data_IF_934245913576
#
_entry.id   IF_934245913576
#
_cell.length_a   1.000
_cell.length_b   1.000
_cell.length_c   1.000
_cell.angle_alpha   90.00
_cell.angle_beta   90.00
_cell.angle_gamma   90.00
#
_symmetry.space_group_name_H-M   'P 1'
#
loop_
_entity.id
_entity.type
_entity.pdbx_description
1 polymer ?
#
# COMPACT_ATOMS: atom_id res chain seq x y z
N UNK A 1 13.85 12.02 -14.03
CA UNK A 1 12.76 11.22 -13.21
C UNK A 1 11.38 10.65 -14.00
N UNK A 2 11.02 9.85 -14.66
CA UNK A 2 9.67 10.02 -15.64
C UNK A 2 8.82 8.99 -14.29
N UNK A 3 7.86 9.70 -14.16
CA UNK A 3 6.76 9.56 -13.42
C UNK A 3 5.76 8.50 -14.02
N UNK A 4 5.34 7.49 -14.14
CA UNK A 4 4.47 6.85 -15.04
C UNK A 4 2.91 6.51 -13.96
N UNK A 5 1.80 6.98 -14.22
CA UNK A 5 0.55 6.69 -13.51
C UNK A 5 -0.39 5.66 -14.33
N UNK A 6 -0.50 5.02 -13.48
CA UNK A 6 -1.45 3.53 -13.96
C UNK A 6 -2.28 3.40 -12.87
N UNK A 7 -3.85 4.19 -13.48
CA UNK A 7 -4.97 3.83 -12.69
C UNK A 7 -5.94 2.26 -13.07
N UNK A 8 -5.93 1.43 -12.05
CA UNK A 8 -6.52 0.19 -12.40
C UNK A 8 -7.65 -0.43 -11.64
N UNK A 9 -8.12 -0.77 -12.70
CA UNK A 9 -9.70 -1.39 -11.49
C UNK A 9 -9.31 -3.19 -10.89
N UNK A 10 -9.11 -2.95 -9.42
CA UNK A 10 -8.86 -3.77 -8.69
C UNK A 10 -10.50 -4.22 -7.53
N UNK A 11 -10.28 -5.57 -7.52
CA UNK A 11 -11.48 -6.21 -6.55
C UNK A 11 -10.72 -6.64 -5.53
N UNK A 12 -10.89 -6.02 -3.96
CA UNK A 12 -9.94 -6.48 -2.62
C UNK A 12 -10.51 -7.77 -2.63
N UNK A 13 -12.27 -8.41 -2.93
CA UNK A 13 -12.89 -10.00 -2.81
C UNK A 13 -11.64 -10.90 -3.90
N UNK A 14 -10.98 -9.94 -5.24
CA UNK A 14 -11.02 -10.89 -6.33
C UNK A 14 -9.28 -11.14 -6.13
N UNK A 15 -8.98 -11.84 -5.81
CA UNK A 15 -7.37 -12.01 -5.91
C UNK A 15 -6.87 -11.89 -7.60
N UNK A 16 -7.75 -12.66 -8.26
CA UNK A 16 -7.28 -12.58 -9.64
C UNK A 16 -7.09 -11.15 -10.31
N UNK A 17 -7.78 -10.49 -9.57
CA UNK A 17 -8.17 -8.53 -10.22
C UNK A 17 -6.26 -8.22 -9.97
N UNK A 18 -5.82 -8.40 -8.85
CA UNK A 18 -4.45 -8.07 -8.40
C UNK A 18 -3.55 -8.86 -9.57
N UNK A 19 -3.67 -9.65 -9.62
CA UNK A 19 -2.49 -10.16 -10.80
C UNK A 19 -2.80 -9.93 -12.46
N UNK A 20 -4.08 -9.80 -12.86
CA UNK A 20 -4.31 -8.86 -13.73
C UNK A 20 -3.58 -7.75 -13.76
N UNK A 21 -3.97 -6.91 -13.39
CA UNK A 21 -3.43 -5.22 -13.25
C UNK A 21 -2.01 -5.66 -12.67
N UNK A 22 -0.86 -6.20 -12.30
CA UNK A 22 0.08 -6.67 -11.92
C UNK A 22 0.84 -6.73 -13.52
N UNK A 23 -0.17 -7.78 -14.02
CA UNK A 23 0.70 -8.00 -15.23
C UNK A 23 0.13 -6.98 -16.48
N UNK A 24 -0.87 -6.71 -16.41
CA UNK A 24 -1.45 -5.49 -17.13
C UNK A 24 -0.13 -4.10 -17.64
N UNK A 25 0.84 -3.77 -15.86
CA UNK A 25 1.12 -3.04 -15.80
C UNK A 25 2.57 -3.79 -15.90
N UNK A 26 3.13 -4.54 -16.07
CA UNK A 26 4.19 -4.99 -16.91
C UNK A 26 4.32 -5.01 -17.85
N UNK A 27 3.05 -5.20 -18.85
CA UNK A 27 2.75 -5.21 -20.22
C UNK A 27 3.21 -3.72 -20.36
N UNK A 28 2.49 -2.72 -19.95
CA UNK A 28 2.27 -1.28 -20.67
C UNK A 28 3.93 -0.60 -20.35
N UNK A 29 4.65 -0.89 -19.15
CA UNK A 29 5.50 -0.45 -19.11
C UNK A 29 6.93 -1.31 -18.24
N UNK A 30 7.36 -2.50 -19.47
CA UNK A 30 8.19 -2.77 -18.95
C UNK A 30 9.61 -3.13 -18.50
N UNK A 31 10.05 -1.62 -19.01
CA UNK A 31 11.33 -1.24 -18.54
C UNK A 31 10.79 -0.07 -17.14
N UNK A 32 10.21 -0.12 -16.49
CA UNK A 32 9.99 0.07 -14.78
C UNK A 32 10.67 0.01 -13.88
N UNK A 33 11.71 0.61 -13.74
CA UNK A 33 12.57 0.55 -12.25
C UNK A 33 12.32 0.74 -11.19
N UNK A 34 11.01 1.41 -10.37
CA UNK A 34 10.32 1.61 -9.46
C UNK A 34 8.74 0.97 -9.29
N UNK A 35 8.14 1.12 -8.18
CA UNK A 35 7.13 0.83 -8.50
C UNK A 35 6.64 1.62 -6.86
N UNK A 36 5.46 2.29 -6.86
CA UNK A 36 4.37 2.53 -5.48
C UNK A 36 3.53 2.28 -5.50
N UNK A 37 3.19 1.75 -4.61
CA UNK A 37 1.27 1.51 -4.64
C UNK A 37 0.80 0.98 -2.95
N UNK A 38 0.04 0.82 -3.00
CA UNK A 38 -0.90 0.02 -1.71
C UNK A 38 -0.30 -1.17 -1.70
N UNK A 39 -0.16 -1.99 -0.15
CA UNK A 39 1.06 -3.16 -0.10
C UNK A 39 0.30 -4.25 -0.89
N UNK A 40 -0.59 -4.96 -0.94
CA UNK A 40 -1.00 -6.37 -2.11
C UNK A 40 -1.10 -5.50 -3.36
N UNK A 41 -1.20 -4.86 -4.56
CA UNK A 41 -0.80 -4.41 -5.52
C UNK A 41 0.56 -4.58 -5.86
N UNK A 42 1.73 -4.47 -4.72
CA UNK A 42 2.68 -3.70 -5.03
C UNK A 42 3.60 -5.28 -5.16
N UNK A 43 2.96 -5.89 -3.89
CA UNK A 43 3.59 -7.23 -3.97
C UNK A 43 3.16 -8.50 -4.81
N UNK A 44 1.91 -8.32 -5.05
CA UNK A 44 1.84 -8.92 -6.31
C UNK A 44 2.45 -8.63 -7.83
N UNK A 45 2.56 -7.06 -8.03
CA UNK A 45 3.79 -6.78 -8.87
C UNK A 45 4.97 -7.23 -9.18
N UNK A 46 6.00 -7.44 -7.53
CA UNK A 46 7.52 -7.45 -7.17
C UNK A 46 7.46 -9.14 -7.37
N UNK A 47 6.32 -9.91 -7.27
CA UNK A 47 6.23 -11.52 -7.60
C UNK A 47 6.66 -12.00 -9.01
N UNK A 48 5.52 -11.07 -9.83
CA UNK A 48 5.70 -11.32 -11.38
C UNK A 48 6.80 -10.72 -12.09
N UNK A 49 7.71 -10.02 -11.34
CA UNK A 49 9.01 -9.24 -11.87
C UNK A 49 9.91 -10.13 -11.56
N UNK A 50 9.82 -10.82 -10.04
CA UNK A 50 10.74 -11.71 -9.67
C UNK A 50 10.61 -12.86 -10.59
N UNK A 51 9.48 -13.21 -10.86
CA UNK A 51 9.45 -14.55 -11.59
C UNK A 51 9.67 -14.47 -13.46
N UNK A 52 10.15 -13.10 -13.82
CA UNK A 52 10.35 -12.42 -15.13
C UNK A 52 12.26 -12.38 -14.99
N UNK A 53 12.52 -12.49 -13.38
CA UNK A 53 13.88 -12.32 -13.32
C UNK A 53 14.37 -11.02 -13.20
N UNK A 54 13.59 -10.22 -12.98
CA UNK A 54 13.92 -8.85 -12.21
C UNK A 54 14.20 -9.66 -10.95
N UNK A 55 15.75 -8.61 -10.27
CA UNK A 55 16.21 -8.62 -9.22
C UNK A 55 15.47 -6.93 -8.20
N UNK A 56 15.18 -7.44 -6.80
CA UNK A 56 14.85 -6.54 -6.13
C UNK A 56 15.81 -6.11 -4.50
N UNK A 57 16.56 -4.86 -4.61
CA UNK A 57 15.76 -3.91 -5.30
C UNK A 57 16.76 -3.54 -6.39
N UNK A 58 17.83 -4.67 -7.12
CA UNK A 58 18.64 -3.82 -8.17
C UNK A 58 18.38 -3.44 -9.50
N UNK A 59 16.96 -3.95 -9.98
CA UNK A 59 16.59 -4.05 -11.07
C UNK A 59 15.15 -3.59 -10.79
N UNK A 60 14.64 -3.70 -9.82
CA UNK A 60 13.20 -2.44 -9.65
C UNK A 60 13.02 -2.19 -7.78
N UNK A 61 13.38 -1.21 -7.66
CA UNK A 61 12.91 -0.86 -6.14
C UNK A 61 11.25 -0.39 -6.30
N UNK A 62 10.75 -1.12 -4.59
CA UNK A 62 9.41 -1.33 -4.45
C UNK A 62 9.50 -0.45 -2.65
N UNK A 63 8.27 0.42 -3.32
CA UNK A 63 7.89 1.24 -1.76
C UNK A 63 6.38 1.13 -1.85
N UNK A 64 6.14 0.45 -0.66
CA UNK A 64 4.36 0.28 -0.37
C UNK A 64 3.94 1.34 0.55
N UNK A 65 2.53 1.17 0.18
CA UNK A 65 1.68 2.11 1.20
C UNK A 65 0.77 1.46 2.04
N UNK A 66 0.40 1.88 3.45
CA UNK A 66 -0.22 1.33 4.06
C UNK A 66 0.47 0.22 5.60
N UNK A 67 1.67 -0.43 4.83
CA UNK A 67 2.60 -1.39 6.07
C UNK A 67 2.29 -2.17 6.67
N UNK A 68 1.17 -3.14 6.28
CA UNK A 68 0.27 -4.08 6.50
C UNK A 68 1.77 -5.44 6.79
N UNK A 69 0.84 -6.13 7.97
CA UNK A 69 2.05 -7.18 8.38
C UNK A 69 2.50 -7.97 6.79
N UNK A 70 1.68 -8.10 5.64
CA UNK A 70 2.17 -8.69 4.61
C UNK A 70 3.81 -7.98 4.07
N UNK A 71 3.77 -6.74 4.10
CA UNK A 71 4.68 -5.86 3.96
C UNK A 71 6.30 -6.36 4.68
N UNK A 72 5.62 -6.72 5.67
CA UNK A 72 6.99 -7.18 6.65
C UNK A 72 7.89 -7.95 6.69
N UNK A 73 6.55 -9.05 6.41
CA UNK A 73 7.41 -10.43 6.28
C UNK A 73 7.86 -10.93 4.76
N UNK A 74 7.22 -9.82 4.06
CA UNK A 74 7.79 -10.77 2.22
C UNK A 74 9.25 -10.61 2.15
N UNK A 75 9.75 -11.48 1.06
CA UNK A 75 11.27 -11.79 0.93
C UNK A 75 11.25 -11.52 -0.79
N UNK A 76 12.10 -10.37 -1.28
CA UNK A 76 12.61 -9.18 -0.66
C UNK A 76 12.28 -8.36 0.09
N UNK A 77 12.27 -8.06 0.89
CA UNK A 77 12.08 -6.98 2.10
C UNK A 77 11.65 -5.58 0.72
N UNK A 78 10.79 -4.76 1.45
CA UNK A 78 10.41 -3.51 0.77
C UNK A 78 10.25 -2.54 1.90
N UNK A 79 10.39 -1.18 1.28
CA UNK A 79 10.45 -0.02 1.54
C UNK A 79 8.45 0.17 2.26
N UNK A 80 8.26 0.42 3.12
CA UNK A 80 7.14 0.62 3.02
C UNK A 80 7.05 2.19 4.14
N UNK A 81 5.49 2.59 3.74
CA UNK A 81 5.49 4.18 4.23
C UNK A 81 3.68 3.58 5.25
N UNK A 82 4.03 3.25 6.66
CA UNK A 82 3.49 2.61 7.30
C UNK A 82 2.46 4.00 8.22
N UNK A 83 1.10 3.64 8.53
CA UNK A 83 0.42 4.47 9.01
C UNK A 83 0.44 3.84 10.34
N UNK A 84 -0.09 5.14 11.33
CA UNK A 84 0.07 4.64 12.90
C UNK A 84 -1.64 3.98 13.28
N UNK A 85 -1.37 2.77 12.93
CA UNK A 85 -3.24 2.02 13.02
C UNK A 85 -3.31 1.94 14.38
N UNK A 86 -2.43 1.81 15.19
CA UNK A 86 -2.43 1.54 16.77
C UNK A 86 -3.13 3.24 17.52
N UNK A 87 -2.34 4.28 17.41
CA UNK A 87 -3.25 5.76 17.34
C UNK A 87 -4.58 6.18 16.66
N UNK A 88 -4.65 5.75 15.60
CA UNK A 88 -5.91 5.85 14.79
C UNK A 88 -6.99 4.94 15.61
N UNK A 89 -7.05 3.79 15.91
CA UNK A 89 -7.51 3.23 16.56
C UNK A 89 -8.22 3.71 17.44
N UNK A 90 -7.17 4.05 18.84
CA UNK A 90 -7.66 4.94 20.22
C UNK A 90 -8.33 5.60 19.45
N UNK A 91 -7.84 6.94 18.94
CA UNK A 91 -8.55 8.10 18.85
C UNK A 91 -9.95 7.78 18.07
N UNK A 92 -10.07 6.93 17.15
CA UNK A 92 -11.15 6.82 16.89
C UNK A 92 -12.23 6.19 17.69
N UNK A 93 -12.11 5.51 18.46
CA UNK A 93 -12.62 4.87 19.74
C UNK A 93 -12.82 5.88 20.64
N UNK A 94 -11.90 6.80 21.04
CA UNK A 94 -12.34 8.14 21.84
C UNK A 94 -13.04 9.09 21.32
N UNK A 95 -12.85 8.99 20.00
CA UNK A 95 -13.75 9.98 19.68
C UNK A 95 -15.07 9.90 19.54
N UNK A 96 -15.24 8.24 19.57
CA UNK A 96 -17.23 7.87 19.43
C UNK A 96 -17.56 7.89 20.76
N UNK A 97 -16.93 7.11 21.85
CA UNK A 97 -17.34 7.20 23.14
C UNK A 97 -18.04 9.00 23.36
N UNK A 98 -17.00 10.00 23.34
CA UNK A 98 -17.26 10.84 23.75
C UNK A 98 -18.11 11.39 23.00
N UNK A 99 -18.82 11.10 21.74
CA UNK A 99 -20.18 11.46 21.38
C UNK A 99 -21.19 10.99 21.68
N UNK A 100 -21.25 9.84 22.00
CA UNK A 100 -22.37 8.92 22.74
C UNK A 100 -22.57 9.47 24.06
N UNK A 101 -21.35 10.40 24.86
CA UNK A 101 -21.61 10.35 26.65
C UNK A 101 -21.42 11.97 25.96
N UNK A 102 -21.71 12.84 24.91
CA UNK A 102 -22.00 13.94 24.81
C UNK A 102 -20.93 14.58 25.90
N UNK A 103 -19.66 14.57 26.14
CA UNK A 103 -18.62 14.92 26.87
C UNK A 103 -17.73 16.05 26.41
N UNK A 104 -16.59 15.88 25.28
CA UNK A 104 -16.08 16.70 24.94
C UNK A 104 -16.20 17.31 22.99
N UNK A 105 -16.04 18.23 22.52
CA UNK A 105 -16.43 18.43 21.45
C UNK A 105 -15.53 17.50 20.39
N UNK A 106 -15.85 17.03 19.23
CA UNK A 106 -15.26 15.67 18.28
C UNK A 106 -14.96 16.90 16.97
N UNK A 107 -13.44 17.26 16.86
CA UNK A 107 -13.53 17.84 15.23
C UNK A 107 -14.01 17.10 14.28
N UNK A 108 -14.63 17.58 13.37
CA UNK A 108 -14.99 16.73 12.11
C UNK A 108 -14.19 16.69 11.56
N UNK A 109 -12.80 16.89 11.55
CA UNK A 109 -11.53 16.73 10.86
C UNK A 109 -10.17 16.60 11.56
N UNK A 110 -9.37 15.35 11.65
CA UNK A 110 -8.35 15.17 12.10
C UNK A 110 -7.40 14.89 11.26
N UNK A 111 -5.78 15.75 11.52
CA UNK A 111 -4.76 15.01 10.76
C UNK A 111 -3.61 14.80 11.30
N UNK A 112 -3.24 13.47 11.43
CA UNK A 112 -1.84 12.97 12.15
C UNK A 112 -0.82 12.73 11.49
N UNK A 113 0.38 13.11 11.60
CA UNK A 113 1.87 12.75 10.91
C UNK A 113 2.17 11.20 10.51
N UNK A 114 2.25 10.59 9.99
CA UNK A 114 3.29 9.74 9.24
C UNK A 114 4.00 8.71 10.49
N UNK A 115 3.85 7.85 10.66
CA UNK A 115 5.34 7.19 11.86
C UNK A 115 6.20 6.21 11.04
#
# INVERSE_FOLDING_TARGET
>A
MEVLDLTMEWNLFDHQSYWNAAAEAMEKYPDADGIFAADQPALYYMHLALKAGKRVPEDLKVITYDGMDVSRICYPEVTAICQNVKFLAETCAKSVINLIEDKEPVPHRQIYPWN
#
